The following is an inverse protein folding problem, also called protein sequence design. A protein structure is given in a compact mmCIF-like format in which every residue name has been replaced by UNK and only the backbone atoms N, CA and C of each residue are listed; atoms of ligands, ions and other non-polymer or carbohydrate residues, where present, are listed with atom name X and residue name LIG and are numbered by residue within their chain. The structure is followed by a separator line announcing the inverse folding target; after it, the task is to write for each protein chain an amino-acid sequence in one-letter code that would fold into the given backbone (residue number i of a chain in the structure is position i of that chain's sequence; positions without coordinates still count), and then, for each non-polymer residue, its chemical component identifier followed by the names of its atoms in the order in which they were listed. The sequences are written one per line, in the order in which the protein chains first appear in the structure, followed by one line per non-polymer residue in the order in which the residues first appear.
data_IF_271231705991
#
_entry.id   IF_271231705991
#
_cell.length_a   1.000
_cell.length_b   1.000
_cell.length_c   1.000
_cell.angle_alpha   90.00
_cell.angle_beta   90.00
_cell.angle_gamma   90.00
#
_symmetry.space_group_name_H-M   'P 1'
#
loop_
_entity.id
_entity.type
_entity.pdbx_description
1 polymer ?
#
# COMPACT_ATOMS: atom_id res chain seq x y z
N UNK A 1 16.14 -42.19 18.29
CA UNK A 1 15.33 -42.28 17.15
C UNK A 1 16.92 -42.16 15.94
N UNK A 2 16.86 -42.96 14.83
CA UNK A 2 18.03 -42.71 14.01
C UNK A 2 16.80 -42.55 12.71
N UNK A 3 17.22 -40.79 12.71
CA UNK A 3 16.20 -40.38 11.41
C UNK A 3 16.98 -41.47 9.69
N UNK A 4 16.57 -42.38 9.41
CA UNK A 4 17.50 -43.13 8.08
C UNK A 4 16.92 -41.94 7.11
N UNK A 5 18.26 -41.50 6.56
CA UNK A 5 18.41 -40.57 5.43
C UNK A 5 17.80 -41.79 4.06
N UNK A 6 16.56 -41.49 3.72
CA UNK A 6 16.28 -42.09 2.70
C UNK A 6 16.57 -41.22 1.34
N UNK A 7 17.32 -41.46 0.75
CA UNK A 7 17.64 -40.41 -0.52
C UNK A 7 16.17 -41.21 -1.68
N UNK A 8 15.34 -40.95 -1.48
CA UNK A 8 14.24 -41.14 -1.79
C UNK A 8 14.81 -40.26 -3.52
N UNK A 9 14.32 -40.24 -4.67
CA UNK A 9 14.16 -39.33 -5.67
C UNK A 9 12.85 -38.59 -5.03
N UNK A 10 13.12 -37.42 -4.46
CA UNK A 10 11.99 -36.77 -4.43
C UNK A 10 11.38 -35.73 -6.02
N UNK A 11 10.43 -36.27 -6.63
CA UNK A 11 10.37 -36.11 -7.88
C UNK A 11 10.19 -34.55 -7.98
N UNK A 12 10.74 -34.26 -9.17
CA UNK A 12 10.72 -32.07 -9.41
C UNK A 12 9.25 -31.83 -9.26
N UNK A 13 9.73 -30.72 -7.60
CA UNK A 13 8.43 -30.27 -7.26
C UNK A 13 8.11 -29.34 -8.10
N UNK A 14 6.72 -29.81 -8.83
CA UNK A 14 5.84 -28.98 -9.75
C UNK A 14 5.76 -27.79 -9.32
N UNK A 15 6.31 -26.97 -10.16
CA UNK A 15 6.28 -25.50 -10.05
C UNK A 15 4.64 -25.47 -9.73
N UNK A 16 4.39 -24.59 -8.44
CA UNK A 16 2.84 -24.19 -8.33
C UNK A 16 2.99 -22.55 -7.99
N UNK A 17 1.89 -21.86 -8.64
CA UNK A 17 0.95 -20.96 -8.74
C UNK A 17 -0.12 -20.64 -7.52
N UNK A 18 -0.01 -19.66 -7.52
CA UNK A 18 -1.48 -19.11 -6.74
C UNK A 18 -2.11 -18.33 -7.03
N UNK A 19 -3.19 -18.42 -7.65
CA UNK A 19 -4.49 -17.16 -8.09
C UNK A 19 -5.14 -16.86 -7.09
N UNK A 20 -5.10 -15.62 -7.04
CA UNK A 20 -5.68 -14.96 -5.76
C UNK A 20 -7.35 -13.91 -6.95
N UNK A 21 -8.07 -14.23 -6.70
CA UNK A 21 -9.23 -13.64 -7.97
C UNK A 21 -10.39 -13.34 -6.56
N UNK A 22 -10.57 -11.35 -6.80
CA UNK A 22 -11.29 -10.46 -6.32
C UNK A 22 -12.92 -10.10 -7.07
N UNK A 23 -13.88 -10.34 -6.32
CA UNK A 23 -14.79 -8.96 -7.38
C UNK A 23 -15.65 -9.11 -6.02
N UNK A 24 -16.91 -8.05 -6.69
CA UNK A 24 -17.28 -7.50 -5.50
C UNK A 24 -19.05 -7.26 -6.57
N UNK A 25 -20.03 -8.13 -7.30
CA UNK A 25 -19.75 -9.96 -6.74
C UNK A 25 -18.85 -10.33 -7.53
N UNK A 26 -18.29 -11.54 -6.93
CA UNK A 26 -17.15 -12.80 -7.90
C UNK A 26 -18.56 -13.55 -8.63
N UNK A 27 -18.86 -13.61 -9.74
CA UNK A 27 -19.74 -13.87 -10.45
C UNK A 27 -18.90 -15.60 -10.36
N UNK A 28 -20.16 -16.36 -10.85
CA UNK A 28 -19.27 -17.77 -11.45
C UNK A 28 -18.69 -17.76 -12.98
N UNK A 29 -19.29 -16.66 -13.69
CA UNK A 29 -19.18 -16.38 -15.03
C UNK A 29 -17.06 -15.92 -15.11
N UNK A 30 -16.74 -15.27 -13.47
CA UNK A 30 -15.57 -14.99 -13.18
C UNK A 30 -14.70 -16.24 -13.55
N UNK A 31 -15.30 -17.32 -12.50
CA UNK A 31 -14.00 -18.27 -12.34
C UNK A 31 -14.32 -19.19 -13.14
N UNK A 32 -15.22 -19.08 -14.27
CA UNK A 32 -15.44 -20.22 -15.41
C UNK A 32 -14.15 -19.02 -16.02
N UNK A 33 -14.12 -18.10 -16.61
CA UNK A 33 -13.00 -17.08 -17.52
C UNK A 33 -11.59 -17.93 -16.67
N UNK A 34 -11.30 -17.63 -15.37
CA UNK A 34 -10.11 -18.08 -14.99
C UNK A 34 -9.51 -19.23 -15.28
N UNK A 35 -10.49 -20.40 -15.16
CA UNK A 35 -10.71 -21.76 -15.34
C UNK A 35 -9.96 -22.06 -16.42
N UNK A 36 -10.31 -21.14 -17.60
CA UNK A 36 -10.25 -21.22 -18.92
C UNK A 36 -8.99 -21.26 -19.55
N UNK A 37 -8.74 -19.62 -19.14
CA UNK A 37 -7.35 -19.39 -19.05
C UNK A 37 -6.18 -20.39 -18.32
N UNK A 38 -6.62 -21.01 -17.20
CA UNK A 38 -5.44 -21.48 -16.64
C UNK A 38 -5.42 -22.87 -17.49
N UNK A 39 -6.02 -23.33 -17.65
CA UNK A 39 -6.37 -24.28 -18.69
C UNK A 39 -5.07 -24.45 -20.38
N UNK A 40 -6.10 -23.34 -20.84
CA UNK A 40 -5.34 -22.42 -22.17
C UNK A 40 -3.46 -22.76 -21.86
N UNK A 41 -3.18 -22.40 -20.42
CA UNK A 41 -1.67 -22.66 -19.99
C UNK A 41 -1.18 -23.98 -19.51
N UNK A 42 -2.27 -24.74 -20.01
CA UNK A 42 -1.20 -25.93 -19.18
C UNK A 42 -1.48 -26.07 -18.17
N UNK A 43 -2.45 -25.31 -17.40
CA UNK A 43 -2.27 -25.39 -15.43
C UNK A 43 -3.69 -26.14 -15.12
N UNK A 44 -3.23 -26.95 -13.82
CA UNK A 44 -4.23 -27.88 -13.23
C UNK A 44 -4.58 -26.65 -12.02
N UNK A 45 -6.10 -26.93 -11.55
CA UNK A 45 -6.56 -26.16 -10.53
C UNK A 45 -6.59 -27.21 -9.13
N UNK A 46 -5.41 -27.72 -8.26
CA UNK A 46 -5.33 -28.56 -7.22
C UNK A 46 -5.85 -28.02 -6.11
N UNK A 47 -6.06 -26.78 -6.09
CA UNK A 47 -6.85 -26.26 -4.50
C UNK A 47 -7.94 -24.92 -4.82
N UNK A 48 -9.41 -25.18 -4.06
CA UNK A 48 -9.51 -23.65 -3.80
C UNK A 48 -9.76 -23.41 -2.83
N UNK A 49 -9.97 -22.29 -2.10
CA UNK A 49 -10.29 -21.55 -0.88
C UNK A 49 -11.08 -20.09 -1.02
N UNK A 50 -11.70 -20.12 -0.59
CA UNK A 50 -12.79 -18.60 -0.22
C UNK A 50 -11.98 -18.08 1.06
N UNK A 51 -11.06 -16.92 0.69
CA UNK A 51 -10.95 -16.14 2.11
C UNK A 51 -11.55 -15.37 2.49
N UNK A 52 -12.57 -14.60 1.69
CA UNK A 52 -13.31 -13.66 2.16
C UNK A 52 -14.66 -13.80 1.42
N UNK A 53 -15.80 -12.79 2.05
CA UNK A 53 -17.62 -13.20 1.48
C UNK A 53 -17.77 -11.46 1.29
N UNK A 54 -17.52 -10.96 2.17
CA UNK A 54 -17.38 -9.70 2.33
C UNK A 54 -17.35 -8.54 2.87
N UNK A 55 -16.92 -7.52 2.34
CA UNK A 55 -17.75 -6.94 1.70
C UNK A 55 -17.36 -7.48 0.04
N UNK A 56 -15.91 -8.22 -0.40
CA UNK A 56 -15.70 -8.37 -1.49
C UNK A 56 -15.51 -10.08 -1.55
N UNK A 57 -15.78 -10.59 -2.39
CA UNK A 57 -15.45 -12.16 -2.27
C UNK A 57 -14.29 -12.20 -2.71
N UNK A 58 -13.33 -12.71 -2.37
CA UNK A 58 -12.19 -13.54 -2.56
C UNK A 58 -11.92 -15.04 -2.35
N UNK A 59 -11.79 -15.28 -3.84
CA UNK A 59 -11.18 -17.07 -4.10
C UNK A 59 -9.61 -17.05 -3.96
N UNK A 60 -9.27 -18.02 -3.60
CA UNK A 60 -7.63 -18.40 -3.82
C UNK A 60 -7.84 -19.83 -4.90
N UNK A 61 -6.85 -20.34 -5.51
CA UNK A 61 -6.49 -21.24 -6.34
C UNK A 61 -4.94 -21.64 -6.42
N UNK A 62 -4.94 -22.56 -5.72
CA UNK A 62 -3.21 -23.35 -5.95
C UNK A 62 -3.26 -23.90 -7.45
N UNK A 63 -2.59 -23.69 -8.34
CA UNK A 63 -2.25 -24.43 -9.68
C UNK A 63 -0.71 -24.70 -9.73
N UNK A 64 -1.04 -26.14 -10.68
CA UNK A 64 -0.05 -26.23 -10.95
C UNK A 64 0.19 -26.79 -12.45
N UNK A 65 1.51 -27.15 -12.63
CA UNK A 65 1.59 -27.14 -14.05
C UNK A 65 1.82 -25.88 -15.51
N UNK A 66 1.65 -24.74 -14.70
CA UNK A 66 2.09 -23.32 -15.57
C UNK A 66 3.25 -22.23 -14.17
N UNK A 67 3.29 -21.77 -14.82
CA UNK A 67 4.22 -20.37 -13.97
C UNK A 67 3.56 -19.22 -14.15
N UNK A 68 4.25 -18.11 -13.34
CA UNK A 68 4.24 -16.78 -13.32
C UNK A 68 3.86 -16.06 -14.00
N UNK A 69 5.04 -16.32 -15.00
CA UNK A 69 5.16 -15.55 -16.17
C UNK A 69 4.31 -15.30 -17.28
N UNK A 70 3.66 -16.70 -17.48
CA UNK A 70 2.94 -17.07 -18.54
C UNK A 70 1.64 -16.91 -18.39
N UNK A 71 0.99 -16.72 -17.15
CA UNK A 71 -0.71 -17.19 -16.00
C UNK A 71 -1.09 -15.65 -15.89
N UNK A 72 0.00 -14.87 -15.28
CA UNK A 72 -0.41 -13.44 -15.26
C UNK A 72 -0.78 -12.52 -15.86
N UNK A 73 -0.39 -12.08 -17.15
CA UNK A 73 -0.34 -11.08 -18.50
C UNK A 73 -1.81 -11.75 -19.08
N UNK A 74 -1.99 -13.11 -18.95
CA UNK A 74 -3.10 -13.94 -19.58
C UNK A 74 -4.47 -13.72 -18.19
N UNK A 75 -4.68 -14.01 -17.27
CA UNK A 75 -5.15 -13.66 -16.67
C UNK A 75 -5.42 -11.84 -16.21
N UNK A 76 -4.60 -11.12 -15.88
CA UNK A 76 -4.94 -9.55 -16.31
C UNK A 76 -5.69 -9.23 -17.53
N UNK A 77 -5.13 -9.06 -18.54
CA UNK A 77 -6.27 -8.99 -19.55
C UNK A 77 -7.79 -9.47 -19.61
N UNK A 78 -8.40 -10.85 -18.85
CA UNK A 78 -9.22 -11.54 -18.51
C UNK A 78 -9.85 -10.77 -17.90
N UNK A 79 -8.97 -10.54 -16.82
CA UNK A 79 -9.95 -9.50 -15.91
C UNK A 79 -10.31 -8.27 -15.70
N UNK A 80 -9.19 -7.68 -17.14
CA UNK A 80 -9.96 -6.19 -17.10
C UNK A 80 -10.69 -6.23 -18.61
N UNK A 81 -11.19 -7.08 -19.10
CA UNK A 81 -12.34 -7.54 -20.22
C UNK A 81 -13.71 -8.12 -18.94
N UNK A 82 -13.96 -8.43 -17.75
CA UNK A 82 -14.77 -9.18 -17.20
C UNK A 82 -14.82 -8.46 -16.24
N UNK A 83 -14.26 -8.05 -15.62
CA UNK A 83 -14.74 -7.05 -14.28
C UNK A 83 -14.35 -7.54 -13.19
N UNK A 84 -13.35 -8.26 -12.59
CA UNK A 84 -12.46 -8.76 -11.92
C UNK A 84 -11.29 -8.80 -11.48
N UNK A 85 -11.01 -8.21 -10.47
CA UNK A 85 -9.72 -8.50 -10.10
C UNK A 85 -8.63 -9.78 -9.59
N UNK A 86 -6.94 -9.82 -10.45
CA UNK A 86 -6.50 -11.17 -10.06
C UNK A 86 -5.37 -10.64 -9.77
N UNK A 87 -4.48 -11.66 -9.08
CA UNK A 87 -3.32 -11.85 -8.86
C UNK A 87 -2.87 -12.89 -8.92
N UNK A 88 -1.20 -13.02 -9.59
CA UNK A 88 -0.50 -14.06 -9.58
C UNK A 88 0.60 -14.37 -9.33
N UNK A 89 0.79 -15.46 -8.02
CA UNK A 89 2.19 -15.02 -6.99
C UNK A 89 3.10 -16.75 -7.00
N UNK A 90 4.31 -16.81 -7.23
CA UNK A 90 4.78 -18.00 -6.78
C UNK A 90 4.12 -19.01 -5.58
N UNK A 91 3.92 -19.89 -5.48
CA UNK A 91 3.49 -20.94 -4.36
C UNK A 91 4.26 -21.19 -3.54
N UNK A 92 4.89 -21.73 -2.39
CA UNK A 92 5.46 -21.84 -1.24
C UNK A 92 5.93 -20.98 0.36
N UNK A 93 6.66 -21.85 1.10
CA UNK A 93 6.74 -20.97 2.19
C UNK A 93 7.05 -19.76 2.46
N UNK A 94 8.13 -18.77 1.34
CA UNK A 94 8.00 -17.69 1.28
C UNK A 94 7.18 -16.65 0.91
N UNK A 95 5.77 -16.86 0.73
CA UNK A 95 4.46 -16.35 0.94
C UNK A 95 3.80 -16.39 1.61
N UNK A 96 4.39 -17.14 3.15
CA UNK A 96 3.72 -17.20 4.56
C UNK A 96 4.98 -16.13 5.81
N UNK A 97 6.03 -15.80 4.86
CA UNK A 97 7.13 -15.36 5.87
C UNK A 97 6.81 -14.07 5.99
N UNK A 98 7.43 -13.43 6.50
CA UNK A 98 7.19 -12.06 7.01
C UNK A 98 7.37 -11.30 5.80
N UNK A 99 6.67 -10.22 6.18
CA UNK A 99 6.97 -9.27 4.91
C UNK A 99 6.59 -7.80 5.53
N UNK A 100 7.10 -6.60 4.89
CA UNK A 100 7.64 -5.11 4.79
C UNK A 100 5.76 -4.72 4.05
N UNK A 101 4.96 -3.91 4.69
CA UNK A 101 3.81 -3.51 4.25
C UNK A 101 4.07 -1.48 4.14
N UNK A 102 4.10 -1.40 3.08
CA UNK A 102 4.60 0.32 3.16
C UNK A 102 3.68 0.83 2.97
N UNK A 103 2.56 1.96 3.56
CA UNK A 103 1.47 2.20 2.69
C UNK A 103 1.84 4.09 2.68
N UNK A 104 1.06 4.73 1.69
CA UNK A 104 0.92 6.09 1.95
C UNK A 104 -0.55 6.41 2.85
N UNK A 105 -0.42 8.00 3.33
CA UNK A 105 -1.26 8.33 4.03
C UNK A 105 -2.07 8.62 3.73
N UNK A 106 -1.93 9.98 2.92
CA UNK A 106 -3.25 10.96 2.21
C UNK A 106 -3.91 10.23 1.09
N UNK A 107 -5.27 10.16 1.56
CA UNK A 107 -6.18 9.95 0.36
C UNK A 107 -5.84 7.92 1.12
N UNK A 108 -5.19 7.68 1.96
CA UNK A 108 -5.02 5.84 1.70
C UNK A 108 -5.12 5.73 2.73
N UNK A 109 -4.22 5.76 3.95
CA UNK A 109 -4.49 4.97 5.44
C UNK A 109 -5.84 6.07 5.64
N UNK A 110 -5.61 7.34 5.30
CA UNK A 110 -6.87 8.49 5.99
C UNK A 110 -7.61 8.90 4.89
N UNK A 111 -8.89 8.97 4.74
CA UNK A 111 -9.47 9.70 4.05
C UNK A 111 -9.30 11.19 3.82
N UNK A 112 -8.76 11.87 4.04
CA UNK A 112 -7.95 13.49 3.99
C UNK A 112 -6.63 13.62 3.43
N UNK A 113 -6.91 14.61 3.25
CA UNK A 113 -5.29 15.20 2.38
C UNK A 113 -4.90 16.22 3.82
N UNK A 114 -4.13 16.18 4.59
CA UNK A 114 -3.41 16.67 5.94
C UNK A 114 -3.44 18.46 5.31
N UNK A 115 -2.73 18.13 4.49
CA UNK A 115 -3.12 19.75 3.76
C UNK A 115 -3.56 20.80 3.83
N UNK A 116 -4.77 19.95 3.45
CA UNK A 116 -6.23 20.76 3.28
C UNK A 116 -7.07 21.00 4.36
N UNK A 117 -6.71 20.04 5.35
CA UNK A 117 -7.08 19.87 6.73
C UNK A 117 -6.25 21.05 7.05
N UNK A 118 -4.81 21.60 7.17
CA UNK A 118 -4.07 22.01 7.69
C UNK A 118 -4.93 23.54 7.05
N UNK A 119 -5.05 23.73 5.49
CA UNK A 119 -5.27 24.95 4.52
C UNK A 119 -6.81 25.56 5.39
N UNK A 120 -7.75 24.39 5.81
CA UNK A 120 -8.92 24.74 6.53
C UNK A 120 -9.05 25.25 7.52
N UNK A 121 -7.76 25.05 8.70
CA UNK A 121 -7.78 25.88 9.63
C UNK A 121 -6.52 27.36 9.45
N UNK A 122 -6.15 27.60 8.51
CA UNK A 122 -6.18 28.56 7.84
C UNK A 122 -6.59 29.50 7.19
N UNK A 123 -8.10 29.22 6.71
CA UNK A 123 -8.53 29.63 6.12
C UNK A 123 -7.98 29.97 4.78
N UNK A 124 -7.39 28.87 3.91
CA UNK A 124 -6.28 28.93 2.60
C UNK A 124 -7.37 28.10 2.00
N UNK A 125 -7.85 27.06 2.06
CA UNK A 125 -8.95 25.95 1.12
C UNK A 125 -8.64 26.43 -0.45
N UNK A 126 -9.36 27.57 -0.80
CA UNK A 126 -9.09 27.98 -1.81
C UNK A 126 -7.95 28.20 -2.77
N UNK A 127 -7.12 28.99 -2.00
CA UNK A 127 -5.65 28.81 -2.79
C UNK A 127 -5.12 27.75 -2.20
N UNK A 128 -4.88 26.66 -1.53
CA UNK A 128 -4.34 25.50 -2.00
C UNK A 128 -4.96 24.52 -2.69
N UNK A 129 -6.28 24.77 -3.45
CA UNK A 129 -7.06 24.12 -3.92
C UNK A 129 -7.14 25.08 -5.47
N UNK A 130 -6.64 26.19 -5.68
CA UNK A 130 -6.30 26.56 -6.95
C UNK A 130 -4.63 25.37 -6.74
N UNK A 131 -3.60 26.15 -6.82
CA UNK A 131 -2.67 25.45 -7.06
C UNK A 131 -2.59 23.53 -7.22
N UNK A 132 -3.50 22.78 -6.30
CA UNK A 132 -3.56 21.19 -6.24
C UNK A 132 -4.41 21.29 -8.03
N UNK A 133 -4.99 22.32 -8.36
CA UNK A 133 -5.71 22.39 -9.92
C UNK A 133 -4.52 22.49 -11.05
N UNK A 134 -3.93 23.67 -10.32
CA UNK A 134 -2.94 24.12 -11.43
C UNK A 134 -2.01 22.49 -11.70
N UNK A 135 -1.04 21.80 -10.51
CA UNK A 135 -0.30 21.10 -10.45
C UNK A 135 -0.92 19.32 -11.20
N UNK A 136 -2.21 19.21 -11.25
CA UNK A 136 -3.48 18.66 -12.02
C UNK A 136 -3.00 18.81 -13.89
N UNK A 137 -3.10 19.87 -13.74
CA UNK A 137 -3.16 20.55 -15.02
C UNK A 137 -1.42 20.09 -16.07
N UNK A 138 -0.59 20.07 -14.88
CA UNK A 138 0.73 19.50 -15.20
C UNK A 138 1.81 20.81 -15.57
N UNK A 139 1.11 22.13 -14.99
CA UNK A 139 1.47 23.26 -15.01
C UNK A 139 2.77 23.61 -13.91
N UNK A 140 2.63 22.78 -12.71
CA UNK A 140 3.52 22.29 -11.55
C UNK A 140 4.35 21.33 -11.40
N UNK A 141 5.30 20.91 -11.19
CA UNK A 141 5.89 19.79 -10.50
C UNK A 141 5.38 19.73 -9.29
N UNK A 142 5.42 18.32 -8.47
CA UNK A 142 5.28 17.94 -7.40
C UNK A 142 5.82 18.62 -6.26
N UNK A 143 7.30 19.39 -6.43
CA UNK A 143 7.84 20.17 -5.57
C UNK A 143 7.34 21.75 -5.33
N UNK A 144 7.10 22.04 -6.84
CA UNK A 144 6.93 23.13 -6.22
C UNK A 144 5.11 23.75 -6.31
N UNK A 145 4.02 22.50 -6.29
CA UNK A 145 3.25 22.60 -6.14
C UNK A 145 3.24 22.15 -4.87
N UNK A 146 3.60 21.75 -3.79
CA UNK A 146 4.33 21.55 -2.57
C UNK A 146 4.35 22.76 -1.75
N UNK A 147 5.54 23.33 -2.19
CA UNK A 147 6.15 24.74 -1.38
C UNK A 147 5.00 25.64 -1.55
N UNK A 148 4.33 25.86 -2.81
CA UNK A 148 3.12 26.89 -3.13
C UNK A 148 2.10 26.63 -1.92
N UNK A 149 1.79 25.32 -2.03
CA UNK A 149 0.63 25.12 -1.04
C UNK A 149 0.76 25.43 0.56
N UNK A 150 2.38 24.83 0.94
CA UNK A 150 3.04 25.33 2.29
C UNK A 150 3.27 26.65 2.49
N UNK A 151 3.60 27.24 1.73
CA UNK A 151 3.68 29.12 1.73
C UNK A 151 2.13 29.72 2.49
N UNK A 152 1.06 29.45 2.05
CA UNK A 152 0.11 29.76 2.16
C UNK A 152 -0.50 29.27 3.98
N UNK A 153 0.53 28.56 4.41
CA UNK A 153 0.48 28.06 5.76
C UNK A 153 1.17 28.84 6.76
N UNK A 154 1.98 29.98 6.13
CA UNK A 154 3.05 30.76 6.86
C UNK A 154 1.50 31.11 8.07
N UNK A 155 2.75 31.68 9.28
CA UNK A 155 1.89 32.30 10.55
C UNK A 155 1.19 31.37 11.38
N UNK A 156 0.55 29.84 10.81
CA UNK A 156 -0.32 29.14 11.96
C UNK A 156 0.33 28.68 12.85
N UNK A 157 -0.14 28.75 14.24
CA UNK A 157 0.37 27.97 15.76
C UNK A 157 0.60 26.61 15.27
N UNK A 158 1.76 26.20 15.87
CA UNK A 158 2.06 25.10 15.69
C UNK A 158 0.93 24.34 16.79
N UNK A 159 -0.09 24.57 17.78
CA UNK A 159 -1.37 23.75 18.24
C UNK A 159 -1.95 23.60 16.68
N UNK A 160 -2.16 24.00 16.02
CA UNK A 160 -2.69 23.59 14.70
C UNK A 160 -2.57 21.89 14.65
N UNK A 161 -1.43 21.69 14.77
CA UNK A 161 -1.40 20.00 13.91
C UNK A 161 -1.98 19.26 15.40
N UNK A 162 -2.27 19.89 16.58
CA UNK A 162 -3.25 18.80 17.53
C UNK A 162 -4.59 19.25 16.87
N UNK A 163 -5.52 20.02 16.00
CA UNK A 163 -6.88 20.39 16.02
C UNK A 163 -6.76 19.56 14.72
N UNK A 164 -5.48 19.34 13.55
CA UNK A 164 -5.72 18.53 13.00
C UNK A 164 -5.65 17.12 12.90
N UNK A 165 -5.31 16.66 13.80
CA UNK A 165 -5.20 15.18 14.00
C UNK A 165 -6.40 14.49 14.83
N UNK A 166 -7.16 15.61 15.76
CA UNK A 166 -9.14 15.55 15.93
C UNK A 166 -9.43 15.13 14.57
N UNK A 167 -8.97 16.33 13.32
CA UNK A 167 -10.24 16.05 12.20
C UNK A 167 -10.04 14.69 11.29
N UNK A 168 -8.83 14.00 11.88
CA UNK A 168 -8.01 12.90 10.83
C UNK A 168 -9.31 12.05 10.66
N UNK A 169 -10.10 11.40 9.79
CA UNK A 169 -11.05 9.93 9.18
C UNK A 169 -9.44 9.28 9.09
N UNK A 170 -9.63 8.24 9.52
CA UNK A 170 -8.98 6.77 9.04
C UNK A 170 -9.94 6.36 8.00
N UNK A 171 -9.49 5.27 6.85
CA UNK A 171 -10.20 4.72 5.83
C UNK A 171 -10.88 3.57 6.95
N UNK A 172 -11.78 3.10 6.55
CA UNK A 172 -12.96 2.46 6.83
C UNK A 172 -12.17 0.95 6.58
N UNK A 173 -11.45 0.20 7.90
CA UNK A 173 -11.10 -0.83 7.87
C UNK A 173 -9.45 -0.59 8.06
N UNK A 174 -8.65 0.25 8.12
CA UNK A 174 -7.76 0.98 8.38
C UNK A 174 -7.27 0.10 9.36
N UNK A 175 -7.59 0.77 10.53
CA UNK A 175 -7.12 0.46 11.76
C UNK A 175 -7.07 -1.79 12.11
N UNK A 176 -8.07 -1.85 11.53
CA UNK A 176 -8.24 -3.26 11.58
C UNK A 176 -7.41 -3.83 10.74
N UNK A 177 -6.99 -3.06 9.51
CA UNK A 177 -5.45 -4.15 8.65
C UNK A 177 -4.14 -3.94 9.11
N UNK A 178 -4.10 -2.50 9.80
CA UNK A 178 -2.96 -2.75 10.62
C UNK A 178 -2.62 -3.49 12.07
N UNK A 179 -3.49 -3.30 12.35
CA UNK A 179 -3.62 -4.41 13.83
C UNK A 179 -3.72 -5.85 13.24
N UNK A 180 -3.88 -6.66 12.49
CA UNK A 180 -4.15 -7.95 11.77
C UNK A 180 -2.70 -8.13 11.20
N UNK A 181 -2.02 -7.65 10.35
CA UNK A 181 -0.59 -7.35 9.75
C UNK A 181 0.25 -7.45 11.04
N UNK A 182 0.32 -6.75 11.73
CA UNK A 182 0.79 -6.59 13.28
C UNK A 182 1.05 -7.90 13.72
N UNK A 183 -0.46 -8.79 14.32
CA UNK A 183 -0.64 -9.66 14.59
C UNK A 183 -0.17 -11.10 13.76
N UNK A 184 -0.34 -10.76 13.25
CA UNK A 184 0.43 -11.92 11.80
C UNK A 184 2.32 -11.75 11.72
N UNK A 185 2.28 -10.81 12.62
CA UNK A 185 4.19 -10.85 12.22
C UNK A 185 4.76 -9.58 10.93
N UNK A 186 3.76 -8.88 10.71
CA UNK A 186 4.48 -8.38 9.10
C UNK A 186 5.02 -6.93 9.98
N UNK A 187 6.04 -6.30 9.13
CA UNK A 187 6.44 -5.12 9.52
C UNK A 187 5.88 -3.61 8.52
N UNK A 188 5.04 -2.89 8.76
CA UNK A 188 4.65 -1.73 8.26
C UNK A 188 5.57 -0.58 8.64
N UNK A 189 5.20 0.77 7.27
CA UNK A 189 5.71 1.70 7.33
C UNK A 189 4.68 2.48 6.76
N UNK A 190 4.99 4.03 7.14
CA UNK A 190 4.50 4.81 6.03
C UNK A 190 5.29 5.89 5.64
N UNK A 191 5.04 5.76 4.35
CA UNK A 191 5.42 7.04 3.19
C UNK A 191 4.61 7.92 3.07
N UNK A 192 4.87 9.03 3.23
CA UNK A 192 3.81 10.20 2.86
C UNK A 192 4.38 11.41 2.14
N UNK A 193 3.49 12.19 1.40
CA UNK A 193 3.91 13.53 0.66
C UNK A 193 3.36 14.32 1.79
N UNK A 194 2.16 13.82 3.12
CA UNK A 194 2.25 14.95 4.32
C UNK A 194 3.13 15.41 4.86
N UNK A 195 3.11 15.70 6.19
CA UNK A 195 3.58 16.41 7.36
C UNK A 195 4.03 15.29 8.31
N UNK A 196 5.05 15.41 8.92
CA UNK A 196 5.83 14.34 10.04
C UNK A 196 4.76 14.77 11.46
N UNK A 197 4.72 15.75 11.64
CA UNK A 197 3.91 16.68 12.89
C UNK A 197 2.59 16.20 12.92
N UNK A 198 2.27 15.55 12.34
CA UNK A 198 0.74 14.90 12.34
C UNK A 198 0.87 13.43 11.84
N UNK A 199 1.62 13.00 10.73
CA UNK A 199 1.74 11.32 10.42
C UNK A 199 2.20 10.61 11.42
N UNK A 200 3.18 11.28 12.61
CA UNK A 200 4.22 10.83 13.19
C UNK A 200 3.09 10.18 14.69
N UNK A 201 2.47 11.18 15.02
CA UNK A 201 1.78 10.91 16.14
C UNK A 201 0.54 9.57 15.50
N UNK A 202 -0.15 9.95 14.34
CA UNK A 202 -1.18 8.97 13.79
C UNK A 202 -0.45 7.56 13.99
N UNK A 203 0.73 7.15 13.50
CA UNK A 203 1.88 6.09 13.33
C UNK A 203 2.04 5.72 14.57
N UNK A 204 2.18 6.21 15.12
CA UNK A 204 2.15 6.47 16.60
C UNK A 204 0.85 5.21 17.36
N UNK A 205 -0.13 6.23 17.16
CA UNK A 205 -0.97 5.67 17.73
C UNK A 205 -1.92 4.58 17.32
N UNK A 206 -1.40 4.03 15.84
CA UNK A 206 -1.78 2.77 15.21
C UNK A 206 -0.34 1.67 15.74
N UNK A 207 0.72 2.05 16.21
CA UNK A 207 2.08 1.20 16.38
C UNK A 207 2.80 0.94 15.26
N UNK A 208 2.83 2.15 14.35
CA UNK A 208 3.80 1.70 13.53
C UNK A 208 4.84 2.75 13.60
N UNK A 209 6.15 2.29 13.19
CA UNK A 209 7.25 2.36 13.69
C UNK A 209 8.52 3.41 12.53
N UNK A 210 7.64 2.30 11.75
CA UNK A 210 8.70 3.29 10.24
C UNK A 210 7.64 4.13 9.46
N UNK A 211 8.24 5.38 9.77
CA UNK A 211 7.26 6.67 9.24
C UNK A 211 8.68 7.87 8.41
N UNK A 212 8.12 8.07 7.06
CA UNK A 212 9.16 9.07 6.70
C UNK A 212 7.85 10.02 6.19
N UNK A 213 7.66 11.38 6.54
CA UNK A 213 7.06 12.54 5.41
C UNK A 213 7.96 13.52 6.02
N UNK A 214 7.55 14.58 4.83
CA UNK A 214 7.70 15.94 5.11
C UNK A 214 8.28 16.73 6.37
N UNK A 215 8.84 17.66 6.48
CA UNK A 215 8.47 17.92 7.66
C UNK A 215 8.28 19.93 7.27
N UNK A 216 7.55 20.15 8.66
CA UNK A 216 7.24 21.73 8.14
C UNK A 216 8.10 22.64 9.28
N UNK A 217 8.51 23.60 8.51
CA UNK A 217 9.46 24.46 9.31
C UNK A 217 9.34 25.46 10.51
N UNK A 218 9.60 25.19 11.74
CA UNK A 218 8.80 26.23 12.40
C UNK A 218 10.01 27.45 13.37
N UNK A 219 9.50 28.20 13.39
CA UNK A 219 10.43 29.33 14.14
C UNK A 219 9.37 29.79 15.30
N UNK A 220 9.80 30.29 16.26
CA UNK A 220 8.86 30.68 17.34
C UNK A 220 7.73 30.26 17.41
N UNK A 221 7.39 28.63 17.19
CA UNK A 221 5.74 28.13 17.78
C UNK A 221 4.87 28.56 16.46
N UNK A 222 5.48 28.91 15.61
CA UNK A 222 4.56 29.19 14.29
C UNK A 222 5.21 28.70 13.14
N UNK A 223 4.40 28.46 11.60
CA UNK A 223 5.19 27.93 10.68
C UNK A 223 5.05 28.79 9.95
N UNK A 224 6.61 28.65 9.64
CA UNK A 224 7.45 29.29 8.29
C UNK A 224 6.51 29.74 7.03
N UNK A 225 6.42 28.58 6.48
CA UNK A 225 5.32 28.49 4.96
C UNK A 225 6.64 27.68 4.15
N UNK A 226 7.70 27.25 4.86
CA UNK A 226 8.61 25.82 4.21
C UNK A 226 8.57 24.55 4.87
N UNK A 227 9.42 23.70 4.03
CA UNK A 227 9.74 22.64 3.94
C UNK A 227 10.83 22.65 4.50
N UNK A 228 10.89 21.47 5.41
CA UNK A 228 12.77 21.55 6.17
C UNK A 228 12.74 19.95 5.52
N UNK A 229 13.79 20.41 4.68
CA UNK A 229 14.99 19.22 4.52
C UNK A 229 14.11 18.62 2.86
N UNK A 230 14.30 17.55 2.87
CA UNK A 230 14.13 16.94 0.91
C UNK A 230 12.94 16.63 1.33
N UNK A 231 12.14 16.66 0.51
CA UNK A 231 11.03 16.72 -0.30
C UNK A 231 10.77 15.03 -0.38
N UNK A 232 9.46 14.56 0.04
CA UNK A 232 8.73 13.09 0.17
C UNK A 232 8.27 12.81 -1.44
N UNK A 233 9.14 13.06 -2.38
CA UNK A 233 8.35 12.42 -3.58
C UNK A 233 8.35 10.90 -4.03
N UNK A 234 8.16 11.01 -5.22
CA UNK A 234 8.20 9.55 -5.69
C UNK A 234 9.28 8.94 -5.53
N UNK A 235 10.31 9.52 -5.95
CA UNK A 235 11.62 8.73 -5.90
C UNK A 235 11.97 8.71 -4.47
N UNK A 236 11.66 9.32 -3.34
CA UNK A 236 12.14 9.20 -2.23
C UNK A 236 11.14 8.50 -1.59
N UNK A 237 9.45 8.00 -2.01
CA UNK A 237 9.08 7.05 -1.58
C UNK A 237 9.51 5.82 -1.89
N UNK A 238 10.32 5.18 -3.07
CA UNK A 238 11.14 4.48 -3.64
C UNK A 238 12.10 4.11 -2.62
N UNK A 239 12.95 5.27 -2.60
CA UNK A 239 13.79 4.60 -2.27
C UNK A 239 13.91 4.33 -0.19
N UNK A 240 12.60 5.50 0.47
CA UNK A 240 12.23 4.67 2.06
C UNK A 240 12.09 3.32 2.09
N UNK A 241 10.93 3.14 1.21
CA UNK A 241 10.19 1.64 1.18
C UNK A 241 12.04 1.19 0.93
N UNK A 242 13.06 0.90 0.25
CA UNK A 242 14.53 -0.06 -0.08
C UNK A 242 15.00 -0.02 1.34
N UNK A 243 14.79 1.30 2.30
CA UNK A 243 15.43 1.58 3.60
C UNK A 243 14.74 0.89 4.56
N UNK A 244 13.65 0.85 5.09
CA UNK A 244 12.43 0.61 5.27
C UNK A 244 12.88 -1.51 5.36
N UNK A 245 12.58 -1.53 4.48
CA UNK A 245 13.21 -3.35 4.01
C UNK A 245 14.89 -3.92 3.99
N UNK A 246 15.60 -2.90 4.01
CA UNK A 246 16.81 -3.30 4.52
C UNK A 246 17.15 -2.95 6.23
N UNK A 247 16.60 -2.34 7.18
CA UNK A 247 16.35 -2.03 8.45
C UNK A 247 15.46 -3.14 9.14
N UNK A 248 14.74 -4.50 7.91
CA UNK A 248 13.69 -5.10 8.64
C UNK A 248 14.03 -6.19 7.87
N UNK A 249 15.50 -6.68 7.41
CA UNK A 249 16.34 -7.54 7.29
C UNK A 249 15.37 -8.24 6.10
N UNK A 250 14.58 -7.87 5.38
CA UNK A 250 13.80 -8.28 4.21
C UNK A 250 14.09 -7.45 2.64
N UNK A 251 14.24 -8.92 1.72
CA UNK A 251 14.11 -8.72 0.32
C UNK A 251 13.28 -7.67 -0.63
N UNK A 252 13.53 -6.77 -1.43
CA UNK A 252 12.33 -6.71 -1.81
C UNK A 252 11.24 -7.24 -2.58
N UNK A 253 11.95 -8.48 -2.79
CA UNK A 253 10.53 -9.84 -2.67
C UNK A 253 9.48 -9.64 -1.95
N UNK A 254 9.63 -9.32 -0.81
CA UNK A 254 8.95 -9.36 0.22
C UNK A 254 8.40 -8.18 0.82
N UNK A 255 8.43 -7.06 -0.58
CA UNK A 255 7.34 -5.83 0.15
C UNK A 255 6.44 -5.76 -0.40
N UNK A 256 5.52 -4.80 -0.16
CA UNK A 256 4.33 -4.50 -0.54
C UNK A 256 4.06 -3.60 -0.36
N UNK A 257 3.70 -2.08 -1.38
CA UNK A 257 3.31 -0.91 -1.32
C UNK A 257 1.77 -0.60 -1.65
N UNK A 258 1.26 -0.17 -0.85
CA UNK A 258 -0.06 0.24 -1.28
C UNK A 258 -0.26 1.80 -1.53
#
# INVERSE_FOLDING_TARGET
LSIDEGVGDNPPRLKRVVVTVLGRPLRATHLAAVSSVITEHGGNIDRIRRLSRTPLTTLELVVSGTDVAHLRPALAATAAETGFDVSVSPAGLARQGRRLVVMDVDSTLIRDEVIELLAAHAGKQDEVAAVTAAAMRGELDFAASLHQRVATLAGLPVSVFDEVRDDIRLTPGARTLVATLRDLGFAIGLVSGGFIEVVGPLAASLGIEHVRANALEVVDGHLTGRVEGQVVDRAVKAETLKDFAAAEGLPLSRTVAV
#
